data_IF_794792739253
#
_entry.id   IF_794792739253
#
_cell.length_a   1.000
_cell.length_b   1.000
_cell.length_c   1.000
_cell.angle_alpha   90.00
_cell.angle_beta   90.00
_cell.angle_gamma   90.00
#
_symmetry.space_group_name_H-M   'P 1'
#
loop_
_entity.id
_entity.type
_entity.pdbx_description
1 polymer ?
#
# COMPACT_ATOMS: atom_id res chain seq x y z
N UNK A 1 5.70 7.67 9.50
CA UNK A 1 5.34 6.88 9.25
C UNK A 1 6.41 5.68 9.34
N UNK A 2 7.43 5.50 9.07
CA UNK A 2 8.55 4.57 8.88
C UNK A 2 8.58 4.23 11.02
N UNK A 3 8.98 4.90 11.87
CA UNK A 3 9.14 4.75 12.83
C UNK A 3 7.36 4.38 13.56
N UNK A 4 6.37 4.50 12.74
CA UNK A 4 5.00 3.95 13.18
C UNK A 4 5.50 2.19 12.78
N UNK A 5 5.68 1.82 11.41
CA UNK A 5 6.50 0.35 11.08
C UNK A 5 7.10 -0.06 12.01
N UNK A 6 7.93 0.22 12.14
CA UNK A 6 8.80 -0.49 13.05
C UNK A 6 8.24 -1.07 14.11
N UNK A 7 7.89 0.20 14.74
CA UNK A 7 6.68 -0.48 15.88
C UNK A 7 5.70 -1.49 15.76
N UNK A 8 4.82 -1.35 14.72
CA UNK A 8 3.81 -2.11 14.73
C UNK A 8 4.52 -3.17 14.30
N UNK A 9 5.71 -3.73 13.66
CA UNK A 9 6.05 -5.02 13.00
C UNK A 9 6.85 -5.25 14.07
N UNK A 10 7.65 -4.63 14.77
CA UNK A 10 7.81 -5.11 16.11
C UNK A 10 6.89 -5.87 17.23
N UNK A 11 5.92 -5.53 17.45
CA UNK A 11 4.40 -5.54 17.85
C UNK A 11 4.12 -7.39 17.44
N UNK A 12 3.99 -7.19 16.32
CA UNK A 12 4.02 -8.16 15.06
C UNK A 12 4.32 -9.38 15.66
N UNK A 13 5.77 -9.17 14.90
CA UNK A 13 6.50 -9.91 15.53
C UNK A 13 6.84 -10.88 16.71
N UNK A 14 6.72 -9.92 17.77
CA UNK A 14 6.29 -10.59 19.62
C UNK A 14 5.46 -11.44 19.63
N UNK A 15 3.91 -11.25 18.80
CA UNK A 15 3.03 -12.19 18.72
C UNK A 15 2.97 -13.32 18.15
N UNK A 16 3.78 -12.99 17.40
CA UNK A 16 4.16 -13.94 16.15
C UNK A 16 4.75 -15.33 16.65
N UNK A 17 6.31 -14.92 17.60
CA UNK A 17 7.00 -15.36 18.58
C UNK A 17 6.43 -16.49 19.88
N UNK A 18 5.12 -16.48 19.92
CA UNK A 18 4.34 -16.63 20.77
C UNK A 18 3.86 -17.54 20.34
N UNK A 19 2.87 -17.63 19.24
CA UNK A 19 2.30 -18.49 18.90
C UNK A 19 2.40 -19.65 18.07
N UNK A 20 4.05 -19.20 16.94
CA UNK A 20 4.62 -20.11 16.52
C UNK A 20 5.76 -20.78 17.44
N UNK A 21 5.65 -22.44 16.84
CA UNK A 21 6.24 -23.09 17.44
C UNK A 21 7.96 -22.80 17.02
N UNK A 22 8.95 -23.28 17.88
CA UNK A 22 10.96 -23.79 17.55
C UNK A 22 10.34 -24.60 16.23
N UNK A 23 11.39 -23.88 15.01
CA UNK A 23 11.75 -24.42 13.38
C UNK A 23 10.31 -23.98 12.78
N UNK A 24 9.34 -23.36 13.10
CA UNK A 24 7.84 -22.87 12.18
C UNK A 24 8.26 -22.14 11.61
N UNK A 25 7.25 -21.82 10.54
CA UNK A 25 8.02 -20.85 8.88
C UNK A 25 6.83 -20.00 9.19
N UNK A 26 7.07 -19.14 8.94
CA UNK A 26 6.41 -17.61 8.46
C UNK A 26 6.39 -17.10 7.26
N UNK A 27 5.33 -16.85 6.31
CA UNK A 27 5.70 -15.62 4.78
C UNK A 27 4.94 -14.76 5.20
N UNK A 28 5.90 -13.76 4.67
CA UNK A 28 5.05 -12.65 5.21
C UNK A 28 5.34 -11.53 3.05
N UNK A 29 4.60 -10.92 3.07
CA UNK A 29 4.21 -10.65 1.95
C UNK A 29 3.77 -9.23 1.65
N UNK A 30 4.42 -8.13 1.07
CA UNK A 30 3.73 -6.65 1.22
C UNK A 30 4.00 -6.58 -0.16
N UNK A 31 2.78 -5.35 -0.82
CA UNK A 31 3.20 -4.67 -1.82
C UNK A 31 4.41 -4.00 -1.90
N UNK A 32 4.59 -3.51 -3.21
CA UNK A 32 6.17 -2.63 -3.10
C UNK A 32 5.53 -1.74 -4.78
N UNK A 33 6.67 -0.45 -4.22
CA UNK A 33 6.50 1.05 -5.10
C UNK A 33 5.20 0.87 -5.95
N UNK A 34 4.60 0.39 -6.56
CA UNK A 34 3.44 0.44 -7.71
C UNK A 34 1.95 0.91 -7.33
N UNK A 35 2.23 0.86 -5.91
CA UNK A 35 0.92 1.63 -5.03
C UNK A 35 1.06 2.85 -4.78
N UNK A 36 2.25 3.59 -4.75
CA UNK A 36 2.13 4.62 -4.01
C UNK A 36 2.07 5.90 -4.94
N UNK A 37 2.41 5.75 -5.58
CA UNK A 37 2.10 6.58 -7.22
C UNK A 37 0.72 6.72 -7.80
N UNK A 38 -0.03 5.58 -7.64
CA UNK A 38 -1.52 5.65 -7.89
C UNK A 38 -2.03 6.13 -6.67
N UNK A 39 -2.02 6.18 -5.45
CA UNK A 39 -2.75 7.12 -4.80
C UNK A 39 -2.44 8.96 -4.99
N UNK A 40 -1.46 8.57 -5.41
CA UNK A 40 -1.19 10.40 -5.80
C UNK A 40 -2.32 10.82 -6.84
N UNK A 41 -3.47 9.98 -7.67
CA UNK A 41 -4.77 9.89 -8.80
C UNK A 41 -5.96 10.43 -7.80
N UNK A 42 -6.14 9.53 -6.34
CA UNK A 42 -6.41 10.31 -5.45
C UNK A 42 -6.32 11.77 -5.25
N UNK A 43 -5.03 11.92 -4.80
CA UNK A 43 -4.47 13.27 -4.28
C UNK A 43 -4.98 14.11 -5.16
N UNK A 44 -5.06 14.01 -6.07
CA UNK A 44 -5.22 15.10 -7.30
C UNK A 44 -6.45 15.30 -7.18
N UNK A 45 -7.47 13.93 -7.61
CA UNK A 45 -8.98 14.41 -7.68
C UNK A 45 -9.20 15.07 -6.16
N UNK A 46 -9.16 14.94 -5.19
CA UNK A 46 -8.92 15.76 -3.67
C UNK A 46 -8.53 17.22 -3.97
N UNK A 47 -7.61 17.20 -4.73
CA UNK A 47 -7.33 18.81 -4.97
C UNK A 47 -7.89 19.66 -5.79
N UNK A 48 -8.67 19.03 -6.69
CA UNK A 48 -9.73 19.24 -7.99
C UNK A 48 -11.30 19.93 -7.17
N UNK A 49 -11.24 18.95 -6.04
CA UNK A 49 -12.88 19.02 -5.09
C UNK A 49 -12.45 20.76 -4.75
N UNK A 50 -11.10 20.86 -3.84
CA UNK A 50 -10.78 22.29 -3.36
C UNK A 50 -10.39 23.14 -4.01
N UNK A 51 -10.03 23.06 -5.11
CA UNK A 51 -10.13 24.11 -6.37
C UNK A 51 -11.50 24.69 -6.73
N UNK A 52 -12.86 23.96 -6.47
CA UNK A 52 -13.79 24.37 -6.75
C UNK A 52 -14.36 24.74 -5.26
N UNK A 53 -13.91 24.56 -4.55
CA UNK A 53 -14.47 25.15 -2.98
C UNK A 53 -15.64 24.19 -2.67
N UNK A 54 -15.48 23.12 -2.93
CA UNK A 54 -16.12 21.93 -2.58
C UNK A 54 -15.64 20.96 -1.19
N UNK A 55 -14.14 21.25 -1.06
CA UNK A 55 -13.91 20.54 -0.15
C UNK A 55 -12.29 22.04 0.40
N UNK A 56 -12.48 21.87 1.74
CA UNK A 56 -11.46 22.38 2.50
C UNK A 56 -9.93 22.12 2.55
N UNK A 57 -9.03 22.62 2.19
CA UNK A 57 -7.39 21.89 1.94
C UNK A 57 -6.77 21.38 3.26
N UNK A 58 -7.61 21.93 4.43
CA UNK A 58 -7.12 21.28 5.56
C UNK A 58 -7.03 20.07 5.81
N UNK A 59 -8.40 19.84 5.28
CA UNK A 59 -9.28 18.48 5.22
C UNK A 59 -7.86 17.39 4.71
N UNK A 60 -7.62 17.91 3.62
CA UNK A 60 -6.65 17.55 2.58
C UNK A 60 -5.12 16.82 3.45
N UNK A 61 -4.64 18.28 4.10
CA UNK A 61 -3.51 18.20 4.56
C UNK A 61 -3.27 17.15 5.68
N UNK A 62 -4.54 17.17 6.51
CA UNK A 62 -4.62 16.27 7.58
C UNK A 62 -4.94 15.38 7.55
N UNK A 63 -5.14 14.73 5.92
CA UNK A 63 -5.43 13.33 5.47
C UNK A 63 -4.39 12.59 5.03
N UNK A 64 -3.92 11.64 5.98
CA UNK A 64 -2.85 10.52 5.70
C UNK A 64 -3.13 8.68 5.56
N UNK A 65 -2.20 8.41 4.45
CA UNK A 65 -2.66 7.12 4.45
C UNK A 65 -1.61 6.10 5.71
N UNK A 66 -2.48 5.41 5.88
CA UNK A 66 -2.10 4.50 6.88
C UNK A 66 -1.68 3.67 6.78
N UNK A 67 -0.88 3.59 5.38
CA UNK A 67 0.11 2.24 4.87
C UNK A 67 1.58 2.80 4.87
N UNK A 68 2.34 1.81 4.82
CA UNK A 68 3.95 1.62 4.40
C UNK A 68 4.21 0.15 3.55
N UNK A 69 5.08 0.95 2.32
CA UNK A 69 5.63 -0.14 1.45
C UNK A 69 7.25 -0.71 2.24
N UNK A 70 7.29 -1.34 2.94
CA UNK A 70 8.68 -1.68 3.48
C UNK A 70 9.66 -1.98 2.84
N UNK A 71 10.87 -1.53 2.49
CA UNK A 71 12.46 -1.90 1.45
C UNK A 71 12.56 -3.37 2.54
N UNK A 72 13.38 -3.77 1.52
CA UNK A 72 14.01 -5.12 2.34
C UNK A 72 14.81 -4.82 3.71
N UNK A 73 15.71 -3.62 3.09
CA UNK A 73 16.12 -3.28 4.37
C UNK A 73 15.87 -2.90 5.32
N UNK A 74 14.61 -2.21 5.54
CA UNK A 74 13.73 -1.82 6.42
C UNK A 74 12.89 -3.21 7.01
N UNK A 75 12.81 -4.11 6.35
CA UNK A 75 12.28 -5.32 6.94
C UNK A 75 13.24 -6.03 7.46
N UNK A 76 14.60 -6.18 7.13
CA UNK A 76 15.82 -6.92 7.78
C UNK A 76 15.96 -6.31 8.94
N UNK A 77 15.81 -4.84 9.37
CA UNK A 77 15.93 -4.32 10.06
C UNK A 77 15.30 -4.50 11.56
N UNK A 78 13.80 -4.88 10.82
CA UNK A 78 12.43 -5.05 11.90
C UNK A 78 12.87 -6.25 12.19
N UNK A 79 12.77 -7.03 11.62
CA UNK A 79 13.47 -9.06 11.85
C UNK A 79 14.80 -9.17 12.80
N UNK A 80 15.47 -8.32 12.34
CA UNK A 80 17.25 -8.29 13.34
C UNK A 80 16.73 -7.52 14.76
N UNK A 81 15.79 -6.31 14.78
CA UNK A 81 15.26 -5.91 16.33
C UNK A 81 15.06 -6.79 16.98
N UNK A 82 13.13 -7.59 16.15
CA UNK A 82 13.21 -8.62 17.15
C UNK A 82 13.51 -9.65 17.69
N UNK A 83 14.52 -10.64 16.70
CA UNK A 83 15.70 -11.67 17.18
C UNK A 83 14.98 -12.57 17.56
N UNK A 84 13.48 -13.28 17.29
CA UNK A 84 12.75 -14.54 17.41
C UNK A 84 12.92 -15.02 16.09
N UNK A 85 13.23 -14.47 14.72
CA UNK A 85 13.16 -15.09 13.91
C UNK A 85 14.38 -15.04 12.85
N UNK A 86 14.99 -16.37 12.13
CA UNK A 86 15.96 -16.11 11.22
C UNK A 86 15.37 -15.45 9.52
N UNK A 87 16.10 -14.93 9.13
CA UNK A 87 15.29 -14.71 7.61
C UNK A 87 15.78 -15.98 6.38
N UNK A 88 14.99 -16.81 6.30
CA UNK A 88 15.67 -17.93 5.34
C UNK A 88 15.34 -17.39 4.06
N UNK A 89 14.79 -16.41 3.35
CA UNK A 89 14.44 -15.90 1.78
C UNK A 89 13.65 -14.24 2.25
N UNK A 90 14.42 -13.41 1.33
CA UNK A 90 13.91 -12.21 1.41
C UNK A 90 14.39 -11.59 0.00
N UNK A 91 13.78 -11.63 -1.12
CA UNK A 91 14.01 -11.08 -2.25
C UNK A 91 12.31 -10.23 -2.80
N UNK A 92 12.34 -9.14 -4.29
CA UNK A 92 11.35 -8.54 -4.75
C UNK A 92 11.37 -9.73 -5.43
N UNK A 93 9.56 -10.16 -5.41
CA UNK A 93 9.43 -11.29 -6.05
C UNK A 93 8.58 -10.18 -7.17
N UNK A 94 8.62 -10.46 -8.46
CA UNK A 94 8.00 -9.83 -9.44
C UNK A 94 6.81 -10.85 -10.61
N UNK A 95 5.56 -10.97 -9.50
CA UNK A 95 4.37 -11.84 -9.91
C UNK A 95 4.04 -12.04 -11.28
N UNK A 96 4.44 -12.94 -12.37
CA UNK A 96 4.44 -13.22 -13.74
C UNK A 96 2.73 -13.17 -13.74
N UNK A 97 2.04 -12.70 -13.09
CA UNK A 97 0.78 -13.28 -13.40
C UNK A 97 -0.13 -12.17 -14.83
N UNK A 98 -0.52 -12.72 -15.75
CA UNK A 98 -1.22 -11.95 -17.06
C UNK A 98 -2.43 -10.84 -16.32
N UNK A 99 -2.33 -11.34 -15.52
CA UNK A 99 -3.90 -10.15 -14.61
C UNK A 99 -3.24 -9.19 -14.61
N UNK A 100 -1.76 -8.60 -13.94
CA UNK A 100 -1.15 -7.70 -12.56
C UNK A 100 0.00 -6.97 -14.25
N UNK A 101 -0.21 -7.56 -14.95
CA UNK A 101 0.65 -7.08 -16.15
C UNK A 101 -0.61 -6.17 -16.88
N UNK A 102 -1.98 -6.44 -17.14
CA UNK A 102 -2.45 -6.53 -17.99
C UNK A 102 -4.04 -5.54 -17.32
N UNK A 103 -3.76 -5.75 -16.22
CA UNK A 103 -5.12 -4.59 -15.18
C UNK A 103 -5.30 -3.21 -16.28
N UNK A 104 -5.78 -3.07 -16.87
CA UNK A 104 -6.67 -1.77 -17.34
C UNK A 104 -6.48 -0.53 -15.76
N UNK A 105 -6.67 0.52 -16.14
CA UNK A 105 -6.81 1.60 -15.05
C UNK A 105 -8.33 1.52 -14.37
N UNK A 106 -8.87 1.13 -15.10
CA UNK A 106 -10.40 0.97 -14.47
C UNK A 106 -10.59 -0.01 -13.32
N UNK A 107 -10.27 -1.25 -13.87
CA UNK A 107 -10.11 -2.18 -12.85
C UNK A 107 -9.11 -2.05 -12.13
N UNK A 108 -7.87 -1.00 -12.08
CA UNK A 108 -7.38 -0.78 -10.68
C UNK A 108 -8.11 -0.04 -9.58
N UNK A 109 -8.54 1.41 -10.10
CA UNK A 109 -8.89 2.20 -9.52
C UNK A 109 -10.38 1.23 -9.04
N UNK A 110 -11.22 0.46 -9.49
CA UNK A 110 -12.04 0.08 -8.50
C UNK A 110 -11.47 -0.93 -7.11
N UNK A 111 -10.64 -1.56 -7.68
CA UNK A 111 -9.86 -2.00 -6.37
C UNK A 111 -8.89 -1.44 -5.33
N UNK A 112 -8.88 -0.05 -5.74
CA UNK A 112 -7.92 0.98 -4.92
C UNK A 112 -9.26 1.73 -4.29
N UNK A 113 -10.24 1.82 -5.11
CA UNK A 113 -11.37 2.42 -4.51
C UNK A 113 -11.89 1.55 -2.95
N UNK A 114 -12.41 -0.11 -3.46
CA UNK A 114 -12.77 -0.57 -2.34
C UNK A 114 -11.16 -0.75 -1.05
N UNK A 115 -10.25 -0.84 -1.22
CA UNK A 115 -9.68 -0.50 -0.28
C UNK A 115 -9.19 0.95 0.54
N UNK A 116 -9.59 1.61 -0.35
CA UNK A 116 -9.28 3.68 0.74
C UNK A 116 -10.98 3.76 0.85
N UNK A 117 -11.95 3.38 0.15
CA UNK A 117 -13.37 4.19 0.22
C UNK A 117 -13.50 4.14 2.06
N UNK A 118 -13.35 3.37 2.69
CA UNK A 118 -13.65 3.64 4.13
C UNK A 118 -12.70 4.44 4.67
N UNK A 119 -11.70 4.45 4.35
CA UNK A 119 -11.08 5.67 5.56
C UNK A 119 -11.00 7.47 4.57
N UNK A 120 -11.78 7.07 3.16
CA UNK A 120 -11.97 8.51 2.68
C UNK A 120 -13.67 8.77 3.34
N UNK A 121 -14.36 7.89 3.64
CA UNK A 121 -15.80 8.06 4.54
C UNK A 121 -15.55 8.76 5.58
N UNK A 122 -14.49 8.05 6.61
CA UNK A 122 -14.78 8.43 7.94
C UNK A 122 -13.71 9.62 7.75
N UNK A 123 -13.07 10.56 7.00
CA UNK A 123 -12.20 11.44 7.07
C UNK A 123 -13.03 12.64 6.39
N UNK A 124 -13.82 12.42 5.10
CA UNK A 124 -14.07 13.40 4.33
C UNK A 124 -15.98 13.68 4.44
N UNK A 125 -16.02 11.96 4.89
CA UNK A 125 -17.35 11.57 4.53
C UNK A 125 -18.03 11.43 3.04
N UNK A 126 -19.04 10.46 3.36
CA UNK A 126 -19.56 9.51 1.63
C UNK A 126 -20.01 10.22 0.83
N UNK A 127 -20.15 11.71 0.69
CA UNK A 127 -20.59 12.57 -0.12
C UNK A 127 -19.13 12.67 -1.09
N UNK A 128 -18.15 13.26 -0.53
CA UNK A 128 -16.80 13.06 -0.84
C UNK A 128 -16.27 11.97 -1.22
N UNK A 129 -16.25 10.71 -0.71
CA UNK A 129 -15.66 10.18 -0.81
C UNK A 129 -16.18 9.21 -2.25
N UNK A 130 -17.64 9.33 -2.50
CA UNK A 130 -18.06 8.60 -3.86
C UNK A 130 -17.62 9.97 -5.26
N UNK A 131 -17.83 11.52 -4.91
CA UNK A 131 -17.34 12.11 -5.87
C UNK A 131 -15.61 12.21 -6.15
N UNK A 132 -15.03 11.98 -5.03
CA UNK A 132 -13.38 11.46 -5.50
C UNK A 132 -13.36 10.48 -6.03
N UNK A 133 -13.84 9.08 -6.06
CA UNK A 133 -14.03 7.80 -6.84
C UNK A 133 -14.21 8.28 -7.93
N UNK A 134 -15.26 8.79 -7.78
CA UNK A 134 -15.94 8.71 -9.30
C UNK A 134 -14.51 9.50 -10.29
N UNK A 135 -14.41 10.94 -9.78
CA UNK A 135 -13.42 11.78 -10.36
C UNK A 135 -12.12 10.91 -10.89
N UNK A 136 -11.49 10.20 -10.03
CA UNK A 136 -10.76 9.45 -10.06
C UNK A 136 -10.90 8.39 -11.60
N UNK A 137 -11.82 8.12 -10.80
CA UNK A 137 -12.05 6.74 -12.70
C UNK A 137 -12.38 7.68 -14.03
N UNK A 138 -12.88 8.74 -14.00
CA UNK A 138 -12.42 9.63 -14.86
C UNK A 138 -11.49 9.76 -15.89
N UNK A 139 -10.38 9.54 -14.51
CA UNK A 139 -8.89 10.05 -14.91
C UNK A 139 -8.07 8.73 -15.75
N UNK A 140 -8.91 7.44 -16.28
CA UNK A 140 -8.27 6.51 -16.24
C UNK A 140 -7.93 6.19 -17.66
N UNK A 141 -7.79 6.97 -18.86
CA UNK A 141 -6.88 7.20 -19.40
C UNK A 141 -5.40 7.53 -19.38
N UNK A 142 -5.40 9.11 -18.72
CA UNK A 142 -4.35 9.09 -18.25
C UNK A 142 -3.75 7.98 -17.44
N UNK A 143 -3.87 7.26 -16.35
CA UNK A 143 -3.72 6.82 -15.85
C UNK A 143 -2.83 5.74 -16.40
N UNK A 144 -4.07 4.79 -17.39
CA UNK A 144 -3.15 3.76 -18.22
C UNK A 144 -1.75 4.52 -19.18
N UNK A 145 -1.86 5.73 -19.21
CA UNK A 145 -0.66 5.84 -20.22
C UNK A 145 0.54 6.24 -18.76
N UNK A 146 0.23 6.69 -18.01
CA UNK A 146 1.14 6.82 -17.05
C UNK A 146 1.42 5.58 -16.79
N UNK A 147 0.91 4.38 -16.18
CA UNK A 147 1.07 3.20 -15.93
C UNK A 147 1.98 1.97 -17.34
N UNK A 148 1.40 2.90 -18.22
CA UNK A 148 2.24 1.84 -19.66
C UNK A 148 3.98 2.57 -19.99
N UNK A 149 4.01 3.52 -19.86
CA UNK A 149 5.22 4.60 -19.29
C UNK A 149 6.19 4.82 -18.06
N UNK A 150 5.36 4.40 -17.31
CA UNK A 150 5.91 3.85 -15.66
C UNK A 150 6.29 2.39 -15.02
N UNK A 151 5.90 1.80 -16.81
CA UNK A 151 5.27 0.02 -16.27
C UNK A 151 6.50 -0.55 -15.47
N UNK A 152 7.26 -0.07 -14.56
CA UNK A 152 8.26 -1.26 -13.98
C UNK A 152 7.24 -2.47 -13.34
N UNK A 153 7.43 -3.50 -13.79
CA UNK A 153 6.80 -4.54 -13.25
C UNK A 153 6.44 -4.47 -11.46
N UNK A 154 4.98 -4.78 -11.40
CA UNK A 154 4.72 -5.07 -9.99
C UNK A 154 5.47 -5.28 -9.12
N UNK A 155 6.39 -4.88 -8.13
CA UNK A 155 6.61 -5.87 -7.56
C UNK A 155 6.28 -6.00 -5.97
N UNK A 156 6.29 -7.12 -5.19
CA UNK A 156 6.41 -7.37 -3.83
C UNK A 156 7.46 -7.86 -3.33
N UNK A 157 7.98 -7.27 -1.90
CA UNK A 157 8.46 -8.02 -1.02
C UNK A 157 8.04 -9.21 -0.37
N UNK A 158 8.67 -10.21 -0.91
CA UNK A 158 8.87 -11.77 -0.08
C UNK A 158 9.63 -11.80 0.78
N UNK A 159 9.38 -12.04 2.12
CA UNK A 159 10.00 -12.81 3.16
C UNK A 159 9.41 -14.03 3.80
N UNK A 160 10.82 -15.08 3.99
CA UNK A 160 10.22 -16.23 4.62
C UNK A 160 11.06 -16.55 6.00
N UNK A 161 10.49 -16.52 6.62
CA UNK A 161 11.02 -16.44 8.27
C UNK A 161 11.25 -17.91 8.97
N UNK A 162 12.03 -18.33 9.79
CA UNK A 162 11.99 -19.41 10.71
C UNK A 162 12.18 -19.05 11.75
N UNK A 163 11.42 -19.55 12.67
CA UNK A 163 11.27 -19.24 13.91
C UNK A 163 12.73 -19.75 15.01
N UNK A 164 13.20 -18.90 15.64
CA UNK A 164 14.85 -19.80 16.18
C UNK A 164 14.26 -20.38 17.77
#
# INVERSE_FOLDING_TARGET
>A
MLLNFEKDMVIFFNARAEEIVPGGMMVFISPFLSYIRLVEFFGSSLMDLVNEGKLDESLVDSFNLPMYFPSPQDMAKVVEKNGCFSIEKMELAYPKSKFVDEIDAKTFIINLRAVLEGLLINHFGSKIAEEVCARTLLKSEEISTWMKANGGKSCQLFVALKRK
#
